data_IF_551903309329
#
_entry.id   IF_551903309329
#
_cell.length_a   1.000
_cell.length_b   1.000
_cell.length_c   1.000
_cell.angle_alpha   90.00
_cell.angle_beta   90.00
_cell.angle_gamma   90.00
#
_symmetry.space_group_name_H-M   'P 1'
#
loop_
_entity.id
_entity.type
_entity.pdbx_description
1 polymer ?
#
# COMPACT_ATOMS: atom_id res chain seq x y z
N UNK A 1 -8.37 24.30 -15.46
CA UNK A 1 -7.52 23.43 -16.16
C UNK A 1 -7.31 22.12 -15.86
N UNK A 2 -7.22 21.04 -15.96
CA UNK A 2 -7.01 19.65 -15.63
C UNK A 2 -6.22 19.21 -16.83
N UNK A 3 -4.62 19.26 -16.39
CA UNK A 3 -3.64 19.31 -17.04
C UNK A 3 -4.03 18.02 -17.84
N UNK A 4 -3.49 17.75 -19.15
CA UNK A 4 -3.51 16.39 -19.83
C UNK A 4 -2.79 15.25 -19.09
N UNK A 5 -4.77 14.35 -18.58
CA UNK A 5 -4.53 13.48 -17.90
C UNK A 5 -3.87 12.06 -18.39
N UNK A 6 -3.95 12.02 -19.73
CA UNK A 6 -3.54 11.31 -20.12
C UNK A 6 -1.52 10.92 -20.12
N UNK A 7 -0.69 12.09 -20.08
CA UNK A 7 0.67 11.78 -19.63
C UNK A 7 0.87 11.32 -18.15
N UNK A 8 -0.43 11.84 -17.27
CA UNK A 8 0.28 11.79 -15.72
C UNK A 8 -0.71 10.38 -15.73
N UNK A 9 -0.84 9.46 -16.45
CA UNK A 9 -1.98 7.99 -15.54
C UNK A 9 -1.04 7.17 -15.23
N UNK A 10 0.44 6.81 -15.57
CA UNK A 10 0.93 5.84 -14.59
C UNK A 10 1.44 6.32 -12.98
N UNK A 11 1.08 7.51 -12.47
CA UNK A 11 0.99 8.07 -11.58
C UNK A 11 -0.74 8.11 -10.37
N UNK A 12 -1.54 7.92 -11.30
CA UNK A 12 -2.57 8.26 -10.63
C UNK A 12 -3.76 7.21 -11.49
N UNK A 13 -3.68 7.24 -12.41
CA UNK A 13 -4.55 6.76 -13.43
C UNK A 13 -5.50 5.40 -13.56
N UNK A 14 -4.59 4.35 -12.55
CA UNK A 14 -5.33 3.51 -12.63
C UNK A 14 -6.45 3.27 -11.77
N UNK A 15 -7.57 2.33 -11.86
CA UNK A 15 -8.37 2.06 -11.06
C UNK A 15 -8.29 0.47 -11.13
N UNK A 16 -9.26 0.66 -10.00
CA UNK A 16 -9.30 -0.96 -8.87
C UNK A 16 -10.07 -1.04 -8.28
N UNK A 17 -10.53 -2.49 -7.76
CA UNK A 17 -11.30 -2.58 -6.22
C UNK A 17 -10.15 -3.07 -5.11
N UNK A 18 -11.07 -3.01 -4.18
CA UNK A 18 -10.59 -3.07 -2.97
C UNK A 18 -9.97 -4.72 -2.62
N UNK A 19 -10.93 -5.42 -3.71
CA UNK A 19 -10.22 -7.11 -3.74
C UNK A 19 -9.25 -7.28 -4.66
N UNK A 20 -8.96 -6.76 -6.01
CA UNK A 20 -7.65 -6.62 -6.35
C UNK A 20 -6.69 -6.03 -5.99
N UNK A 21 -7.11 -5.18 -5.52
CA UNK A 21 -5.69 -3.98 -4.63
C UNK A 21 -5.17 -5.78 -3.16
N UNK A 22 -5.96 -6.49 -2.69
CA UNK A 22 -5.93 -6.90 -1.80
C UNK A 22 -5.43 -8.28 -2.34
N UNK A 23 -5.32 -9.03 -3.82
CA UNK A 23 -4.31 -9.79 -4.32
C UNK A 23 -2.91 -9.14 -4.41
N UNK A 24 -2.87 -7.75 -4.99
CA UNK A 24 -1.69 -7.30 -5.03
C UNK A 24 -0.92 -7.14 -3.68
N UNK A 25 -1.72 -6.65 -2.86
CA UNK A 25 -1.03 -7.11 -1.48
C UNK A 25 -0.33 -8.65 -1.28
N UNK A 26 -1.53 -9.22 -1.15
CA UNK A 26 -0.77 -10.69 -1.16
C UNK A 26 0.20 -11.44 -2.01
N UNK A 27 0.44 -10.57 -2.97
CA UNK A 27 1.47 -10.94 -4.44
C UNK A 27 2.86 -10.33 -3.23
N UNK A 28 2.26 -8.83 -3.18
CA UNK A 28 3.81 -8.24 -2.25
C UNK A 28 4.40 -8.93 -1.50
N UNK A 29 3.23 -9.41 -0.38
CA UNK A 29 3.84 -10.43 1.28
C UNK A 29 4.78 -11.67 0.52
N UNK A 30 4.42 -12.10 -1.15
CA UNK A 30 4.87 -13.34 -1.36
C UNK A 30 4.16 -14.45 -1.60
N UNK A 31 2.30 -14.19 -1.41
CA UNK A 31 1.65 -14.61 -1.52
C UNK A 31 0.79 -15.38 -3.08
N UNK A 32 1.44 -15.88 -4.03
CA UNK A 32 0.82 -15.80 -5.47
C UNK A 32 1.60 -15.18 -6.44
N UNK A 33 1.53 -15.56 -7.28
CA UNK A 33 1.72 -14.89 -8.51
C UNK A 33 3.79 -15.25 -9.14
N UNK A 34 3.68 -16.59 -8.69
CA UNK A 34 4.86 -16.90 -9.31
C UNK A 34 5.40 -17.07 -10.77
N UNK A 35 6.44 -16.74 -10.88
CA UNK A 35 6.97 -16.45 -12.13
C UNK A 35 7.05 -15.09 -12.83
N UNK A 36 6.31 -14.15 -12.08
CA UNK A 36 5.78 -13.07 -12.57
C UNK A 36 7.20 -11.69 -11.95
N UNK A 37 7.16 -11.68 -10.44
CA UNK A 37 8.38 -11.14 -10.21
C UNK A 37 8.94 -12.10 -9.20
N UNK A 38 10.59 -11.95 -8.88
CA UNK A 38 11.19 -13.04 -8.09
C UNK A 38 11.14 -12.31 -6.76
N UNK A 39 11.04 -13.11 -5.59
CA UNK A 39 11.69 -12.72 -4.35
C UNK A 39 11.86 -11.64 -4.05
N UNK A 40 13.21 -11.78 -4.42
CA UNK A 40 14.30 -10.82 -4.82
C UNK A 40 13.83 -9.48 -4.89
N UNK A 41 13.56 -9.39 -6.23
CA UNK A 41 12.58 -8.08 -6.71
C UNK A 41 11.64 -7.92 -6.05
N UNK A 42 10.35 -8.58 -5.72
CA UNK A 42 9.65 -8.12 -4.34
C UNK A 42 10.35 -7.64 -3.07
N UNK A 43 10.98 -8.26 -2.70
CA UNK A 43 12.11 -7.41 -1.47
C UNK A 43 12.54 -6.08 -1.67
N UNK A 44 13.10 -6.03 -3.21
CA UNK A 44 14.07 -4.52 -3.28
C UNK A 44 13.04 -3.91 -3.12
N UNK A 45 11.33 -3.73 -3.43
CA UNK A 45 10.36 -2.72 -3.61
C UNK A 45 10.10 -2.35 -1.76
N UNK A 46 10.16 -3.07 -0.90
CA UNK A 46 10.35 -2.66 0.76
C UNK A 46 11.55 -1.61 0.95
N UNK A 47 12.99 -1.94 0.08
CA UNK A 47 14.33 -1.38 0.96
C UNK A 47 14.58 -0.15 0.45
N UNK A 48 14.42 0.85 1.50
CA UNK A 48 14.80 2.03 1.46
C UNK A 48 15.91 2.43 0.67
N UNK A 49 15.38 3.69 0.07
CA UNK A 49 16.55 4.18 -1.07
C UNK A 49 16.96 5.78 -0.63
N UNK A 50 16.57 6.75 -0.54
CA UNK A 50 16.18 8.11 0.10
C UNK A 50 14.98 8.36 0.77
N UNK A 51 15.20 9.12 1.56
CA UNK A 51 13.92 9.78 2.38
C UNK A 51 12.66 8.62 3.10
N UNK A 52 13.44 7.59 3.24
CA UNK A 52 12.67 6.49 3.65
C UNK A 52 11.81 6.22 2.84
N UNK A 53 11.73 6.08 1.35
CA UNK A 53 11.32 5.05 0.11
C UNK A 53 11.82 4.06 -0.27
N UNK A 54 11.29 3.11 -0.95
CA UNK A 54 11.47 1.98 -1.99
C UNK A 54 11.32 2.48 -3.10
N UNK A 55 11.09 1.13 -3.86
CA UNK A 55 10.45 1.24 -5.27
C UNK A 55 9.02 1.21 -5.14
N UNK A 56 8.35 2.55 -5.35
CA UNK A 56 6.67 3.14 -5.41
C UNK A 56 6.44 2.61 -3.59
N UNK A 57 6.76 2.55 -2.72
CA UNK A 57 6.67 2.26 -1.25
C UNK A 57 7.05 3.49 -0.45
N UNK A 58 6.85 3.80 0.75
CA UNK A 58 7.26 4.52 1.65
C UNK A 58 7.91 3.97 2.51
N UNK A 59 8.74 3.21 3.30
CA UNK A 59 8.83 2.50 4.39
C UNK A 59 8.95 3.50 6.04
N UNK A 60 8.99 3.14 7.12
CA UNK A 60 8.43 3.20 8.26
C UNK A 60 8.56 2.35 9.56
N UNK A 61 8.43 2.79 10.48
CA UNK A 61 8.23 1.99 11.72
C UNK A 61 6.87 2.54 12.68
N UNK A 62 5.94 1.70 12.63
CA UNK A 62 4.76 1.66 13.57
C UNK A 62 5.37 0.82 14.71
N UNK A 63 4.99 1.25 16.13
CA UNK A 63 4.94 0.78 17.21
C UNK A 63 6.34 -0.39 17.20
N UNK A 64 7.50 0.12 16.64
CA UNK A 64 8.73 -0.60 16.44
C UNK A 64 8.93 -1.45 15.08
N UNK A 65 7.64 -2.08 14.57
CA UNK A 65 7.63 -2.71 13.42
C UNK A 65 7.80 -2.26 12.04
N UNK A 66 8.60 -2.88 11.33
CA UNK A 66 8.87 -1.98 9.86
C UNK A 66 7.90 -2.50 9.32
N UNK A 67 6.88 -1.18 8.43
CA UNK A 67 6.17 -1.39 7.50
C UNK A 67 6.45 -0.35 5.94
N UNK A 68 6.06 -0.71 4.92
CA UNK A 68 5.78 -0.42 3.86
C UNK A 68 4.15 0.46 3.43
N UNK A 69 3.95 1.79 3.32
CA UNK A 69 2.87 2.44 2.38
C UNK A 69 2.67 3.22 1.47
N UNK A 70 1.21 3.34 0.76
CA UNK A 70 1.57 4.11 -0.15
C UNK A 70 -0.13 4.99 -0.04
N UNK A 71 -0.20 6.52 -0.10
CA UNK A 71 -1.58 6.84 -0.06
C UNK A 71 -1.42 7.07 -1.90
N UNK A 72 -2.83 7.30 -2.09
CA UNK A 72 -3.35 7.82 -2.96
C UNK A 72 -4.23 8.86 -2.63
N UNK A 73 -4.16 10.04 -3.58
CA UNK A 73 -4.99 11.39 -3.66
C UNK A 73 -5.64 11.87 -4.82
N UNK A 74 -6.66 11.95 -5.86
CA UNK A 74 -6.80 12.30 -7.08
C UNK A 74 -8.17 13.13 -7.01
N UNK A 75 -8.65 14.16 -7.00
CA UNK A 75 -9.80 14.70 -7.35
C UNK A 75 -10.87 14.24 -5.94
N UNK A 76 -12.18 13.75 -5.93
CA UNK A 76 -12.64 13.08 -5.01
C UNK A 76 -12.52 11.87 -4.75
N UNK A 77 -11.02 10.97 -4.90
CA UNK A 77 -10.96 9.38 -4.62
C UNK A 77 -9.90 9.48 -3.70
N UNK A 78 -9.95 8.71 -2.83
CA UNK A 78 -8.65 8.73 -1.82
C UNK A 78 -8.30 7.03 -1.62
N UNK A 79 -6.77 6.72 -1.58
CA UNK A 79 -6.45 5.46 -0.77
C UNK A 79 -5.65 5.41 -0.01
N UNK A 80 -5.36 4.51 0.81
CA UNK A 80 -4.11 4.18 1.58
C UNK A 80 -4.10 2.47 1.27
N UNK A 81 -2.64 2.21 1.58
CA UNK A 81 -2.42 0.66 1.84
C UNK A 81 -1.60 0.80 2.29
N UNK A 82 -0.94 -0.52 3.25
CA UNK A 82 -0.11 -0.57 4.09
C UNK A 82 0.19 -2.44 4.33
N UNK A 83 1.17 -2.37 4.42
CA UNK A 83 1.95 -3.96 4.47
C UNK A 83 3.28 -3.45 5.46
N UNK A 84 2.71 -5.15 6.26
CA UNK A 84 3.86 -5.54 6.94
C UNK A 84 4.46 -7.10 7.11
N UNK A 85 5.12 -7.17 5.93
CA UNK A 85 5.70 -8.63 5.83
C UNK A 85 5.90 -9.70 6.91
N UNK A 86 6.74 -9.10 8.05
CA UNK A 86 6.95 -9.60 9.33
C UNK A 86 5.61 -10.72 9.41
N UNK A 87 4.26 -10.18 9.44
CA UNK A 87 3.53 -10.81 10.16
C UNK A 87 2.33 -11.52 9.10
N UNK A 88 2.91 -11.48 7.97
CA UNK A 88 1.90 -11.21 6.61
C UNK A 88 0.27 -10.55 6.76
N UNK A 89 0.83 -9.05 7.46
CA UNK A 89 -0.51 -8.54 7.56
C UNK A 89 -0.64 -7.36 5.97
N UNK A 90 -1.86 -7.17 5.28
CA UNK A 90 -2.15 -6.14 4.24
C UNK A 90 -3.27 -5.80 4.36
N UNK A 91 -3.43 -4.65 4.63
CA UNK A 91 -4.39 -3.85 4.45
C UNK A 91 -4.43 -2.65 3.14
N UNK A 92 -5.91 -2.48 2.62
CA UNK A 92 -6.15 -1.17 1.30
C UNK A 92 -7.25 -0.52 2.23
N UNK A 93 -7.59 0.37 2.34
CA UNK A 93 -8.82 1.25 2.28
C UNK A 93 -8.89 2.68 0.87
N UNK A 94 -10.24 1.48 0.26
CA UNK A 94 -10.28 3.40 -0.72
C UNK A 94 -11.56 3.62 -0.37
N UNK A 95 -11.68 5.12 -0.96
CA UNK A 95 -12.48 6.31 -0.51
C UNK A 95 -13.29 7.07 -1.87
N UNK A 96 -14.23 7.19 -1.76
CA UNK A 96 -14.99 7.92 -2.71
C UNK A 96 -15.24 9.57 -2.44
N UNK A 97 -14.81 9.99 -1.68
CA UNK A 97 -14.77 11.07 -0.91
C UNK A 97 -13.48 12.30 -0.75
N UNK A 98 -13.48 13.64 -0.83
CA UNK A 98 -12.04 13.90 -0.54
C UNK A 98 -11.85 13.92 1.06
N UNK A 99 -12.30 14.30 1.54
CA UNK A 99 -12.86 14.73 2.91
C UNK A 99 -12.85 12.69 3.96
N UNK A 100 -12.16 12.22 3.22
CA UNK A 100 -12.53 10.74 3.93
C UNK A 100 -10.49 10.46 4.04
N UNK A 101 -10.25 10.16 4.98
CA UNK A 101 -9.01 9.75 5.61
C UNK A 101 -8.76 8.23 5.74
N UNK A 102 -8.43 8.02 4.28
CA UNK A 102 -7.99 6.29 4.48
C UNK A 102 -6.38 5.60 5.16
N UNK A 103 -5.61 7.19 5.29
CA UNK A 103 -4.44 7.01 5.79
C UNK A 103 -4.81 6.59 7.59
N UNK A 104 -5.61 7.65 7.98
CA UNK A 104 -6.36 7.38 10.03
C UNK A 104 -6.88 5.91 9.59
N UNK A 105 -8.00 5.18 8.94
CA UNK A 105 -8.86 4.36 9.09
C UNK A 105 -7.49 2.67 8.53
N UNK A 106 -6.72 2.93 8.00
CA UNK A 106 -5.50 1.92 7.60
C UNK A 106 -4.65 1.78 9.08
N UNK A 107 -4.45 2.83 9.45
CA UNK A 107 -3.65 2.77 10.77
C UNK A 107 -4.72 1.88 11.47
N UNK A 108 -6.26 2.83 12.39
CA UNK A 108 -6.85 2.09 13.02
C UNK A 108 -6.75 0.40 13.17
N UNK A 109 -7.35 0.05 11.48
CA UNK A 109 -7.33 -1.22 11.29
C UNK A 109 -5.77 -2.10 11.43
N UNK A 110 -4.89 -1.74 11.39
CA UNK A 110 -3.46 -2.17 11.44
C UNK A 110 -2.96 -2.20 13.01
N UNK A 111 -4.05 -1.48 14.05
CA UNK A 111 -3.42 -1.64 15.58
C UNK A 111 -4.89 -2.74 15.52
N UNK A 112 -5.46 -3.02 15.23
CA UNK A 112 -6.71 -4.22 15.47
C UNK A 112 -5.87 -5.30 15.10
N UNK A 113 -5.90 -5.11 13.77
CA UNK A 113 -5.15 -6.58 13.29
C UNK A 113 -3.77 -7.00 14.70
N UNK A 114 -2.78 -6.05 14.31
CA UNK A 114 -1.50 -5.75 15.13
C UNK A 114 -1.97 -6.67 16.29
N UNK A 115 -2.90 -5.98 17.00
CA UNK A 115 -2.99 -6.70 18.68
C UNK A 115 -3.63 -7.93 18.60
N UNK A 116 -4.55 -8.68 17.68
CA UNK A 116 -5.28 -10.08 17.18
C UNK A 116 -4.15 -11.18 16.72
N UNK A 117 -3.25 -10.63 15.91
CA UNK A 117 -2.12 -11.37 15.54
C UNK A 117 -0.70 -11.50 16.56
N UNK A 118 -1.14 -11.00 17.87
CA UNK A 118 0.39 -11.05 18.65
C UNK A 118 0.18 -12.46 19.47
N UNK A 119 1.02 -13.60 19.62
CA UNK A 119 1.24 -14.48 19.98
C UNK A 119 0.54 -14.63 21.74
#
# INVERSE_FOLDING_TARGET
MYHDAGSMSPAFGAYSTARDMGRLLLFLLGNGGEGFLSEEMRARMYEPIASNRGLGLRVESIDGRRVARHGGWFAAYRSHLLLEPARGIGIVVLANSDSASPGAIVDELYHMTARAASP
#
